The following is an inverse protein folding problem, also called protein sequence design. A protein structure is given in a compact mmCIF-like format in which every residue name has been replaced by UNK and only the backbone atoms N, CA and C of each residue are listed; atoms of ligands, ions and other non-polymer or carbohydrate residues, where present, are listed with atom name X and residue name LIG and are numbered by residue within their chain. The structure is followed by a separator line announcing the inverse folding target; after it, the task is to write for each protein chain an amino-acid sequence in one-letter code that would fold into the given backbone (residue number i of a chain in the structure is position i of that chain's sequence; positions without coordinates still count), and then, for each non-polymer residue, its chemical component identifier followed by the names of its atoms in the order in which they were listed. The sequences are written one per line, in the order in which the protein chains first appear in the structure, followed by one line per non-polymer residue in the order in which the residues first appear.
data_IF_513203875002
#
_entry.id   IF_513203875002
#
_cell.length_a   1.000
_cell.length_b   1.000
_cell.length_c   1.000
_cell.angle_alpha   90.00
_cell.angle_beta   90.00
_cell.angle_gamma   90.00
#
_symmetry.space_group_name_H-M   'P 1'
#
loop_
_entity.id
_entity.type
_entity.pdbx_description
1 polymer ?
#
# COMPACT_ATOMS: atom_id res chain seq x y z
N UNK A 1 1.63 -2.47 1.15
CA UNK A 1 1.51 -0.70 0.50
C UNK A 1 0.01 -0.28 1.24
N UNK A 2 0.05 0.26 2.33
CA UNK A 2 0.88 0.45 3.51
C UNK A 2 2.38 -0.31 4.03
N UNK A 3 3.38 0.16 3.08
CA UNK A 3 4.71 -0.51 3.41
C UNK A 3 5.48 0.91 3.90
N UNK A 4 6.33 0.97 4.76
CA UNK A 4 6.50 1.89 5.32
C UNK A 4 7.44 2.43 4.32
N UNK A 5 7.28 3.98 4.58
CA UNK A 5 8.09 5.08 4.29
C UNK A 5 9.32 4.92 5.61
N UNK A 6 9.37 3.93 5.74
CA UNK A 6 10.95 3.39 6.13
C UNK A 6 12.14 3.56 5.60
N UNK A 7 13.33 4.46 5.58
CA UNK A 7 14.49 4.65 5.03
C UNK A 7 15.36 3.61 5.44
N UNK A 8 15.09 2.44 5.04
CA UNK A 8 16.11 1.15 5.89
C UNK A 8 17.09 1.27 4.53
N UNK A 9 18.34 1.69 4.82
CA UNK A 9 19.46 1.31 4.48
C UNK A 9 19.49 -0.01 4.02
N UNK A 10 19.44 -0.43 2.65
CA UNK A 10 20.16 -2.03 2.33
C UNK A 10 20.30 -2.65 3.24
N UNK A 11 19.53 -3.57 3.01
CA UNK A 11 19.30 -5.33 3.69
C UNK A 11 19.09 -6.44 2.41
N UNK A 12 19.69 -6.54 1.80
CA UNK A 12 19.75 -7.93 1.03
C UNK A 12 20.43 -9.04 1.93
N UNK A 13 19.77 -9.79 2.41
CA UNK A 13 19.71 -11.03 3.58
C UNK A 13 20.37 -12.21 2.54
N UNK A 14 21.73 -11.85 2.88
CA UNK A 14 22.47 -13.12 2.66
C UNK A 14 22.25 -13.97 3.03
N UNK A 15 21.51 -15.65 2.85
CA UNK A 15 21.46 -16.72 3.21
C UNK A 15 22.73 -17.22 3.86
N UNK A 16 22.59 -17.38 5.18
CA UNK A 16 23.06 -18.65 5.75
C UNK A 16 22.46 -19.30 6.04
N UNK A 17 23.32 -20.54 5.89
CA UNK A 17 23.07 -22.18 5.62
C UNK A 17 22.93 -22.27 7.41
N UNK A 18 21.67 -23.54 7.62
CA UNK A 18 20.85 -23.91 9.00
C UNK A 18 22.25 -24.84 9.45
N UNK A 19 22.27 -24.09 10.94
CA UNK A 19 22.58 -25.83 12.04
C UNK A 19 21.13 -25.67 12.83
N UNK A 20 20.41 -27.34 12.89
CA UNK A 20 19.47 -27.18 13.68
C UNK A 20 19.31 -26.92 15.26
N UNK A 21 17.92 -26.96 15.21
CA UNK A 21 17.02 -26.40 16.49
C UNK A 21 15.50 -27.29 16.56
N UNK A 22 15.40 -27.84 17.16
CA UNK A 22 14.14 -28.71 17.81
C UNK A 22 13.17 -27.95 17.83
N UNK A 23 12.15 -28.54 17.77
CA UNK A 23 10.34 -28.09 18.16
C UNK A 23 10.22 -27.46 19.34
N UNK A 24 9.68 -26.04 19.47
CA UNK A 24 9.18 -25.37 20.57
C UNK A 24 8.41 -24.09 20.62
N UNK A 25 6.76 -25.04 20.21
CA UNK A 25 5.90 -24.78 21.28
C UNK A 25 4.70 -23.05 20.44
N UNK A 26 4.23 -23.39 19.98
CA UNK A 26 2.90 -22.39 19.18
C UNK A 26 3.25 -20.55 20.31
N UNK A 27 3.55 -19.97 19.71
CA UNK A 27 3.78 -18.22 20.38
C UNK A 27 2.32 -18.11 20.43
N UNK A 28 1.19 -18.26 21.81
CA UNK A 28 0.31 -17.38 21.68
C UNK A 28 -0.15 -16.74 21.39
N UNK A 29 -1.24 -15.77 20.65
CA UNK A 29 -1.87 -14.60 20.38
C UNK A 29 -1.10 -13.68 21.53
N UNK A 30 -0.68 -12.58 21.57
CA UNK A 30 -0.67 -11.80 22.39
C UNK A 30 -2.13 -11.38 23.08
N UNK A 31 -2.61 -12.05 23.91
CA UNK A 31 -3.83 -11.23 24.91
C UNK A 31 -3.65 -10.34 26.13
N UNK A 32 -3.36 -9.20 25.29
CA UNK A 32 -3.00 -8.25 25.54
C UNK A 32 -4.53 -6.84 25.95
N UNK A 33 -4.75 -6.57 27.02
CA UNK A 33 -5.85 -5.34 26.77
C UNK A 33 -6.30 -4.93 25.73
N UNK A 34 -7.76 -5.57 24.93
CA UNK A 34 -7.77 -5.18 23.55
C UNK A 34 -8.36 -3.51 23.79
N UNK A 35 -8.46 -2.93 22.82
CA UNK A 35 -8.97 -1.26 22.51
C UNK A 35 -10.07 -1.64 22.12
N UNK A 36 -11.57 -1.68 22.23
CA UNK A 36 -12.60 -2.02 21.66
C UNK A 36 -12.73 -0.35 20.91
N UNK A 37 -13.37 -0.21 19.81
CA UNK A 37 -14.24 0.82 18.85
C UNK A 37 -15.14 0.29 18.54
N UNK A 38 -15.85 1.01 19.45
CA UNK A 38 -17.73 1.16 18.81
C UNK A 38 -17.98 2.33 18.09
N UNK A 39 -18.52 2.15 17.14
CA UNK A 39 -18.99 3.02 16.11
C UNK A 39 -20.44 3.19 15.93
N UNK A 40 -21.31 2.78 16.99
CA UNK A 40 -22.91 2.54 16.69
C UNK A 40 -23.09 3.82 17.55
N UNK A 41 -22.77 4.23 18.60
CA UNK A 41 -22.99 5.54 19.51
C UNK A 41 -22.88 6.74 18.23
N UNK A 42 -21.79 6.30 17.54
CA UNK A 42 -21.57 7.63 16.67
C UNK A 42 -22.83 7.70 15.16
N UNK A 43 -23.38 6.40 14.95
CA UNK A 43 -24.10 6.03 13.95
C UNK A 43 -25.76 6.43 14.43
N UNK A 44 -25.78 6.22 16.12
CA UNK A 44 -27.10 6.34 17.07
C UNK A 44 -27.47 7.77 17.18
N UNK A 45 -26.29 8.75 17.15
CA UNK A 45 -26.58 9.71 17.78
C UNK A 45 -27.56 10.72 16.40
N UNK A 46 -28.70 11.42 17.26
CA UNK A 46 -30.11 12.29 16.46
C UNK A 46 -29.88 13.43 16.39
N UNK A 47 -28.87 13.68 17.92
CA UNK A 47 -28.34 15.44 18.31
C UNK A 47 -27.58 16.29 17.25
N UNK A 48 -26.82 15.24 16.28
CA UNK A 48 -25.69 15.90 15.76
C UNK A 48 -26.26 16.30 13.91
N UNK A 49 -25.69 17.25 13.59
CA UNK A 49 -25.90 17.60 12.10
C UNK A 49 -25.41 16.58 11.04
N UNK A 50 -25.38 15.85 9.84
CA UNK A 50 -25.32 15.28 9.21
C UNK A 50 -23.97 15.20 9.01
N UNK A 51 -23.16 16.31 9.08
CA UNK A 51 -21.85 16.87 8.69
C UNK A 51 -20.81 16.66 10.30
N UNK A 52 -21.20 16.47 10.83
CA UNK A 52 -20.30 16.14 12.25
C UNK A 52 -20.68 15.03 12.53
N UNK A 53 -21.89 14.25 12.02
CA UNK A 53 -21.86 12.97 12.49
C UNK A 53 -20.87 12.24 11.23
N UNK A 54 -20.71 12.63 10.10
CA UNK A 54 -20.06 11.66 9.21
C UNK A 54 -18.17 12.12 9.50
N UNK A 55 -17.99 13.28 9.91
CA UNK A 55 -16.34 13.15 10.27
C UNK A 55 -16.27 12.65 11.16
N UNK A 56 -17.13 12.46 12.55
CA UNK A 56 -17.21 11.52 13.82
C UNK A 56 -16.91 10.14 13.16
N UNK A 57 -17.49 9.74 12.47
CA UNK A 57 -17.29 8.13 11.88
C UNK A 57 -16.31 8.45 10.20
N UNK A 58 -15.38 8.86 10.05
CA UNK A 58 -14.36 9.72 9.36
C UNK A 58 -13.15 9.53 10.46
N UNK A 59 -13.40 10.23 11.83
CA UNK A 59 -12.60 10.47 12.66
C UNK A 59 -11.87 8.67 13.69
N UNK A 60 -13.31 8.31 13.38
CA UNK A 60 -13.30 6.94 14.12
C UNK A 60 -12.34 5.98 13.29
N UNK A 61 -12.65 6.09 11.90
CA UNK A 61 -12.28 5.26 11.02
C UNK A 61 -10.75 5.26 10.90
N UNK A 62 -9.97 6.33 11.03
CA UNK A 62 -8.42 6.30 10.98
C UNK A 62 -7.87 5.63 11.61
N UNK A 63 -8.24 5.06 13.18
CA UNK A 63 -8.05 3.74 13.63
C UNK A 63 -7.90 2.74 13.00
N UNK A 64 -8.33 2.45 12.47
CA UNK A 64 -8.97 1.04 11.17
C UNK A 64 -7.73 1.54 10.36
N UNK A 65 -7.09 2.18 9.51
CA UNK A 65 -6.15 2.54 8.57
C UNK A 65 -5.29 1.82 9.05
N UNK A 66 -4.69 0.68 8.94
CA UNK A 66 -3.59 0.02 9.22
C UNK A 66 -3.46 -1.35 8.65
N UNK A 67 -2.18 -1.51 8.44
CA UNK A 67 -1.97 -2.81 7.89
C UNK A 67 -3.07 -3.93 7.42
N UNK A 68 -3.62 -4.31 8.72
CA UNK A 68 -4.37 -5.29 9.10
C UNK A 68 -5.91 -4.99 8.90
N UNK A 69 -6.49 -3.52 9.22
CA UNK A 69 -7.75 -3.24 9.02
C UNK A 69 -8.20 -2.27 8.15
N UNK A 70 -7.55 -2.03 7.33
CA UNK A 70 -7.59 -0.82 6.40
C UNK A 70 -8.80 -1.23 5.78
N UNK A 71 -9.60 -2.45 5.31
CA UNK A 71 -10.78 -3.05 4.74
C UNK A 71 -12.06 -2.56 5.56
N UNK A 72 -11.77 -2.56 6.85
CA UNK A 72 -12.40 -2.50 8.10
C UNK A 72 -12.60 -0.60 7.84
N UNK A 73 -11.49 0.15 7.79
CA UNK A 73 -11.47 1.74 7.47
C UNK A 73 -12.30 2.11 6.05
N UNK A 74 -12.11 1.09 4.66
CA UNK A 74 -13.10 1.64 3.33
C UNK A 74 -13.96 1.61 4.37
N UNK A 75 -14.44 0.67 4.38
CA UNK A 75 -16.23 0.71 5.11
C UNK A 75 -17.10 1.55 5.74
N UNK A 76 -16.00 1.66 6.68
CA UNK A 76 -16.57 3.27 7.77
C UNK A 76 -16.30 4.26 6.93
N UNK A 77 -15.95 4.40 6.47
CA UNK A 77 -15.28 5.94 4.87
C UNK A 77 -16.54 5.86 4.35
N UNK A 78 -17.19 4.92 3.31
CA UNK A 78 -18.00 4.78 2.93
C UNK A 78 -19.18 5.06 3.42
N UNK A 79 -19.85 4.51 4.77
CA UNK A 79 -20.64 4.91 5.43
C UNK A 79 -20.78 5.99 5.89
N UNK A 80 -19.36 7.14 6.34
CA UNK A 80 -19.19 8.35 6.67
C UNK A 80 -19.91 9.23 5.00
N UNK A 81 -19.68 9.03 3.69
CA UNK A 81 -19.75 9.44 2.53
C UNK A 81 -21.24 9.21 2.68
N UNK A 82 -21.74 8.06 2.49
CA UNK A 82 -23.56 7.74 2.71
C UNK A 82 -24.27 9.16 3.88
N UNK A 83 -23.76 9.37 4.36
CA UNK A 83 -24.25 10.36 5.41
C UNK A 83 -23.93 12.20 4.70
N UNK A 84 -22.78 11.84 4.18
CA UNK A 84 -22.01 13.66 4.31
C UNK A 84 -21.12 13.08 3.06
N UNK A 85 -21.88 13.03 1.46
CA UNK A 85 -20.69 13.16 0.71
C UNK A 85 -19.89 14.04 0.07
N UNK A 86 -19.51 14.80 0.86
CA UNK A 86 -18.61 15.83 1.09
C UNK A 86 -17.38 16.18 1.84
N UNK A 87 -17.82 15.16 2.91
CA UNK A 87 -16.76 15.07 3.71
C UNK A 87 -15.67 14.85 3.14
N UNK A 88 -14.41 16.05 3.27
CA UNK A 88 -12.94 15.89 2.85
C UNK A 88 -12.19 14.75 3.38
N UNK A 89 -12.84 14.36 4.74
CA UNK A 89 -11.43 13.14 5.43
C UNK A 89 -11.77 11.91 4.58
N UNK A 90 -13.41 11.89 4.30
CA UNK A 90 -13.41 10.22 3.99
C UNK A 90 -13.67 10.37 2.69
N UNK A 91 -13.61 10.98 1.91
CA UNK A 91 -13.43 11.20 0.57
C UNK A 91 -11.87 10.58 0.63
N UNK A 92 -10.90 11.47 1.03
CA UNK A 92 -9.58 11.42 1.05
C UNK A 92 -9.15 10.13 1.27
N UNK A 93 -9.60 9.34 2.69
CA UNK A 93 -8.98 8.21 3.10
C UNK A 93 -9.70 7.14 1.80
N UNK A 94 -10.84 6.99 1.31
CA UNK A 94 -11.51 6.12 0.26
C UNK A 94 -10.46 6.04 -1.09
N UNK A 95 -10.14 6.85 -1.16
CA UNK A 95 -9.20 7.34 -2.76
C UNK A 95 -8.40 6.55 -2.55
N UNK A 96 -7.69 7.36 -1.02
CA UNK A 96 -6.19 6.23 -0.45
C UNK A 96 -6.37 5.00 -0.45
N UNK A 97 -7.03 4.21 0.16
CA UNK A 97 -7.63 2.91 0.67
C UNK A 97 -7.92 2.07 -1.13
N UNK A 98 -8.34 2.65 -1.71
CA UNK A 98 -8.79 2.05 -3.10
C UNK A 98 -7.62 1.15 -3.74
N UNK A 99 -6.74 1.38 -3.94
CA UNK A 99 -5.60 0.62 -4.16
C UNK A 99 -5.18 -0.61 -3.48
N UNK A 100 -5.44 -0.34 -2.35
CA UNK A 100 -5.02 -1.60 -1.54
C UNK A 100 -6.62 -2.89 -1.56
N UNK A 101 -7.43 -1.91 -1.73
CA UNK A 101 -8.65 -3.20 -2.12
C UNK A 101 -8.70 -3.76 -2.90
N UNK A 102 -7.74 -3.63 -4.10
CA UNK A 102 -7.87 -4.26 -5.47
C UNK A 102 -7.35 -6.04 -5.10
N UNK A 103 -6.35 -5.68 -3.43
CA UNK A 103 -5.77 -7.16 -3.04
C UNK A 103 -6.71 -8.28 -2.25
N UNK A 104 -8.08 -7.84 -2.54
CA UNK A 104 -9.15 -8.42 -1.99
C UNK A 104 -9.12 -9.84 -2.65
N UNK A 105 -8.76 -11.06 -1.89
CA UNK A 105 -8.67 -12.52 -2.78
C UNK A 105 -7.81 -12.81 -3.00
N UNK A 106 -6.46 -11.80 -3.16
CA UNK A 106 -5.63 -12.26 -4.07
C UNK A 106 -4.36 -13.64 -3.90
N UNK A 107 -4.62 -13.79 -2.60
CA UNK A 107 -3.89 -15.32 -1.94
C UNK A 107 -4.71 -16.45 -2.54
N UNK A 108 -6.10 -16.81 -2.73
CA UNK A 108 -6.78 -17.61 -3.60
C UNK A 108 -6.52 -17.33 -4.67
N UNK A 109 -6.36 -16.10 -5.79
CA UNK A 109 -6.51 -15.71 -6.97
C UNK A 109 -5.73 -16.51 -7.69
N UNK A 110 -4.33 -15.83 -7.20
CA UNK A 110 -2.86 -16.68 -7.51
C UNK A 110 -2.57 -17.95 -7.30
N UNK A 111 -3.36 -18.80 -6.40
CA UNK A 111 -3.09 -20.14 -6.18
C UNK A 111 -3.04 -21.02 -7.48
N UNK A 112 -3.41 -20.79 -8.33
CA UNK A 112 -3.26 -21.59 -9.89
C UNK A 112 -1.62 -21.23 -10.37
N UNK A 113 -1.86 -20.21 -10.03
CA UNK A 113 -0.41 -19.72 -10.46
C UNK A 113 0.91 -20.14 -9.69
N UNK A 114 0.83 -20.07 -8.66
CA UNK A 114 1.51 -20.93 -7.42
C UNK A 114 2.11 -22.31 -7.70
N UNK A 115 0.75 -22.98 -7.80
CA UNK A 115 0.91 -24.56 -7.93
C UNK A 115 1.86 -25.03 -9.52
N UNK A 116 2.01 -24.07 -10.25
CA UNK A 116 3.54 -24.48 -11.01
C UNK A 116 4.89 -23.77 -10.89
N UNK A 117 4.69 -23.28 -10.04
CA UNK A 117 6.11 -22.78 -9.43
C UNK A 117 6.89 -23.76 -8.75
N UNK A 118 8.32 -24.07 -8.64
CA UNK A 118 8.66 -24.65 -8.01
C UNK A 118 8.15 -25.29 -6.05
N UNK A 119 8.73 -25.76 -5.78
CA UNK A 119 8.34 -26.40 -4.10
C UNK A 119 8.74 -25.19 -3.21
N UNK A 120 9.90 -24.67 -3.54
CA UNK A 120 10.22 -23.79 -2.74
C UNK A 120 9.20 -22.24 -2.34
N UNK A 121 8.56 -21.71 -4.28
CA UNK A 121 8.09 -20.86 -3.88
C UNK A 121 7.05 -21.25 -3.33
N UNK A 122 5.94 -22.06 -4.00
CA UNK A 122 4.89 -23.16 -2.95
C UNK A 122 5.37 -23.24 -1.40
N UNK A 123 6.20 -23.54 -1.16
CA UNK A 123 6.36 -23.43 0.23
C UNK A 123 6.26 -22.10 0.83
N UNK A 124 7.04 -21.32 0.48
CA UNK A 124 7.06 -19.96 0.84
C UNK A 124 5.67 -19.11 0.88
N UNK A 125 4.76 -19.56 -0.32
CA UNK A 125 3.38 -18.51 -0.14
C UNK A 125 2.65 -19.79 0.37
N UNK A 126 2.41 -20.89 0.62
CA UNK A 126 1.77 -21.24 1.86
C UNK A 126 1.78 -21.29 3.34
N UNK A 127 3.16 -21.17 3.81
CA UNK A 127 3.73 -20.60 5.11
C UNK A 127 3.49 -19.04 5.33
N UNK A 128 3.24 -18.45 4.15
CA UNK A 128 2.67 -16.28 4.28
C UNK A 128 1.17 -16.97 4.81
N UNK A 129 0.60 -17.43 3.69
CA UNK A 129 -1.14 -17.72 4.20
C UNK A 129 -1.13 -18.38 5.56
N UNK A 130 -0.33 -18.93 6.04
CA UNK A 130 -0.99 -20.18 7.45
C UNK A 130 -0.29 -19.36 8.34
N UNK A 131 0.54 -18.98 8.47
CA UNK A 131 0.93 -17.99 9.70
C UNK A 131 0.16 -16.47 9.40
N UNK A 132 -0.02 -16.01 9.10
CA UNK A 132 -0.98 -14.94 8.93
C UNK A 132 -1.54 -15.26 10.16
N UNK A 133 -2.23 -13.87 10.72
CA UNK A 133 -3.08 -14.44 11.54
C UNK A 133 -4.39 -14.14 11.21
N UNK A 134 -5.89 -15.14 12.22
CA UNK A 134 -6.76 -15.06 11.71
C UNK A 134 -7.62 -13.61 12.17
N UNK A 135 -8.28 -13.30 11.03
CA UNK A 135 -8.93 -11.90 11.28
C UNK A 135 -9.42 -11.32 9.90
N UNK A 136 -9.57 -10.13 9.99
CA UNK A 136 -10.36 -9.35 8.83
C UNK A 136 -9.43 -9.60 7.59
N UNK A 137 -8.18 -9.34 7.58
CA UNK A 137 -7.20 -8.77 6.58
C UNK A 137 -6.94 -10.74 6.21
N UNK A 138 -7.10 -11.75 7.02
CA UNK A 138 -6.71 -13.13 6.46
C UNK A 138 -8.24 -13.13 5.55
N UNK A 139 -9.06 -13.16 6.12
CA UNK A 139 -10.58 -13.23 5.52
C UNK A 139 -10.90 -12.29 3.97
N UNK A 140 -10.22 -11.42 4.23
CA UNK A 140 -9.89 -10.19 2.97
C UNK A 140 -9.46 -10.79 1.76
N UNK A 141 -8.07 -11.56 2.42
CA UNK A 141 -7.05 -12.21 0.97
C UNK A 141 -7.33 -13.03 0.15
N UNK A 142 -8.54 -13.51 1.23
CA UNK A 142 -8.73 -15.35 0.53
C UNK A 142 -10.01 -15.06 0.65
N UNK A 143 -10.66 -13.66 0.18
CA UNK A 143 -12.38 -13.57 -0.51
C UNK A 143 -11.87 -13.33 -1.92
N UNK A 144 -11.68 -14.40 -2.75
CA UNK A 144 -11.89 -14.43 -4.26
C UNK A 144 -12.02 -16.00 -4.62
N UNK A 145 -12.23 -15.76 -5.92
CA UNK A 145 -12.13 -17.24 -7.06
C UNK A 145 -10.64 -17.35 -7.86
N UNK A 146 -10.06 -18.73 -7.55
CA UNK A 146 -8.78 -19.13 -8.18
C UNK A 146 -8.84 -18.56 -9.91
N UNK A 147 -8.42 -17.45 -9.93
CA UNK A 147 -8.68 -16.99 -11.23
C UNK A 147 -7.49 -16.16 -12.06
N UNK A 148 -6.52 -16.41 -11.47
CA UNK A 148 -5.06 -15.97 -11.58
C UNK A 148 -4.00 -17.05 -11.57
N UNK A 149 -4.14 -18.00 -13.03
CA UNK A 149 -3.36 -18.96 -13.74
C UNK A 149 -1.85 -18.78 -15.05
N UNK A 150 -1.84 -17.40 -15.34
CA UNK A 150 -0.59 -17.38 -15.94
C UNK A 150 -0.65 -15.95 -15.92
N UNK A 151 1.04 -15.45 -16.13
CA UNK A 151 1.14 -13.85 -16.06
C UNK A 151 0.14 -13.18 -17.25
N UNK A 152 -0.47 -13.12 -18.06
CA UNK A 152 -1.30 -12.24 -18.56
C UNK A 152 -2.49 -11.89 -17.71
N UNK A 153 -3.04 -12.83 -17.07
CA UNK A 153 -3.44 -12.53 -15.97
C UNK A 153 -3.37 -11.95 -14.42
N UNK A 154 -2.19 -11.97 -14.62
CA UNK A 154 -1.33 -11.52 -13.22
C UNK A 154 -1.11 -9.86 -13.56
N UNK A 155 -0.51 -9.68 -14.72
CA UNK A 155 -0.26 -8.03 -15.38
C UNK A 155 -1.93 -7.86 -15.85
N UNK A 156 -2.92 -8.38 -15.84
CA UNK A 156 -4.21 -7.59 -15.66
C UNK A 156 -4.45 -7.37 -14.40
N UNK A 157 -4.41 -8.11 -13.56
CA UNK A 157 -4.47 -7.62 -11.98
C UNK A 157 -3.78 -6.73 -11.32
N UNK A 158 -2.36 -6.21 -11.87
CA UNK A 158 -1.03 -5.71 -11.67
C UNK A 158 -2.24 -4.54 -12.24
N UNK A 159 -2.59 -4.40 -13.63
CA UNK A 159 -3.35 -3.14 -14.55
C UNK A 159 -4.51 -2.33 -13.40
N UNK A 160 -5.34 -3.42 -12.65
CA UNK A 160 -6.27 -3.02 -12.02
C UNK A 160 -5.67 -2.16 -10.75
N UNK A 161 -4.70 -2.31 -10.42
CA UNK A 161 -3.70 -1.37 -8.85
C UNK A 161 -3.23 -0.43 -9.52
N UNK A 162 -3.28 -0.46 -10.98
CA UNK A 162 -2.34 0.86 -11.72
C UNK A 162 -3.89 1.55 -11.65
N UNK A 163 -4.89 1.44 -12.33
CA UNK A 163 -6.27 1.90 -12.51
C UNK A 163 -6.73 3.05 -11.47
N UNK A 164 -6.34 1.67 -9.83
CA UNK A 164 -6.98 2.69 -8.80
C UNK A 164 -5.63 3.23 -8.31
N UNK A 165 -4.70 3.69 -8.38
CA UNK A 165 -3.50 5.02 -8.44
C UNK A 165 -3.93 5.49 -9.22
N UNK A 166 -4.10 5.73 -10.58
CA UNK A 166 -4.63 6.76 -11.30
C UNK A 166 -5.78 7.43 -10.93
N UNK A 167 -6.68 6.75 -10.41
CA UNK A 167 -7.88 7.28 -9.37
C UNK A 167 -7.30 8.22 -8.27
N UNK A 168 -7.06 7.64 -7.60
CA UNK A 168 -6.25 8.21 -6.45
C UNK A 168 -5.23 9.59 -6.83
N UNK A 169 -4.22 9.41 -7.64
CA UNK A 169 -3.99 10.30 -8.41
C UNK A 169 -4.33 11.51 -8.50
N UNK A 170 -5.65 11.34 -9.50
CA UNK A 170 -6.49 12.19 -9.68
C UNK A 170 -7.28 13.03 -8.97
N UNK A 171 -7.92 12.50 -7.97
CA UNK A 171 -8.25 12.69 -6.68
C UNK A 171 -7.16 13.86 -5.71
N UNK A 172 -6.25 13.84 -5.89
CA UNK A 172 -5.32 14.95 -5.26
C UNK A 172 -5.24 15.82 -6.14
N UNK A 173 -5.04 15.37 -7.60
CA UNK A 173 -5.13 16.75 -8.29
C UNK A 173 -6.14 18.03 -8.11
N UNK A 174 -6.75 17.19 -7.92
CA UNK A 174 -8.70 18.04 -8.02
C UNK A 174 -8.85 18.27 -6.10
N UNK A 175 -8.34 17.93 -5.47
CA UNK A 175 -8.48 18.26 -3.92
C UNK A 175 -7.38 18.77 -3.43
N UNK A 176 -6.44 19.76 -3.82
CA UNK A 176 -4.85 20.39 -3.42
C UNK A 176 -5.46 21.44 -2.46
N UNK A 177 -6.55 21.77 -2.17
CA UNK A 177 -7.10 22.63 -0.78
C UNK A 177 -7.33 22.19 0.01
N UNK A 178 -7.00 20.25 0.39
CA UNK A 178 -7.81 19.88 1.56
C UNK A 178 -6.31 19.80 2.66
N UNK A 179 -6.81 20.28 3.93
CA UNK A 179 -6.42 20.51 5.07
C UNK A 179 -7.26 19.89 6.48
N UNK A 180 -6.52 19.16 6.60
CA UNK A 180 -7.07 18.07 7.73
C UNK A 180 -5.72 17.72 8.82
N UNK A 181 -5.69 17.15 10.28
CA UNK A 181 -5.31 16.32 10.97
C UNK A 181 -5.61 15.38 10.78
N UNK A 182 -4.86 13.92 10.84
CA UNK A 182 -4.76 12.81 10.35
C UNK A 182 -3.93 11.91 11.42
N UNK A 183 -4.84 10.48 12.12
CA UNK A 183 -4.21 10.09 12.74
C UNK A 183 -3.61 8.69 11.84
N UNK A 184 -2.30 8.44 11.66
CA UNK A 184 -1.78 7.59 11.05
C UNK A 184 -1.30 6.31 11.67
N UNK A 185 -1.28 5.18 11.44
CA UNK A 185 -0.44 4.38 11.98
C UNK A 185 0.75 3.98 11.50
N UNK A 186 1.79 3.99 11.95
CA UNK A 186 3.36 3.64 11.77
C UNK A 186 3.62 2.36 11.83
N UNK A 187 3.64 1.48 11.17
CA UNK A 187 4.47 0.22 11.15
C UNK A 187 5.47 -0.49 11.36
N UNK A 188 6.26 -0.46 12.60
CA UNK A 188 7.76 -1.32 12.61
C UNK A 188 7.46 -2.78 12.27
N UNK A 189 8.41 -3.34 11.59
CA UNK A 189 8.13 -4.95 11.44
C UNK A 189 7.35 -5.42 10.52
N UNK A 190 7.12 -5.28 9.36
CA UNK A 190 5.60 -5.26 9.16
C UNK A 190 5.38 -6.86 8.90
N UNK A 191 6.32 -7.32 8.74
CA UNK A 191 5.69 -9.09 8.59
C UNK A 191 4.99 -9.47 9.87
N UNK A 192 5.78 -9.22 10.86
CA UNK A 192 5.22 -9.51 12.28
C UNK A 192 3.54 -9.22 12.45
N UNK A 193 3.58 -7.46 12.06
CA UNK A 193 1.91 -7.43 12.06
C UNK A 193 1.00 -8.04 11.36
N UNK A 194 0.97 -8.75 10.06
CA UNK A 194 0.87 -9.60 9.39
C UNK A 194 0.57 -11.25 10.40
N UNK A 195 1.48 -11.54 10.99
CA UNK A 195 1.65 -12.92 11.48
C UNK A 195 0.81 -12.74 13.01
N UNK A 196 1.00 -11.20 13.41
CA UNK A 196 1.17 -11.85 14.90
C UNK A 196 -0.62 -10.56 15.59
N UNK A 197 -0.98 -9.54 14.51
CA UNK A 197 -1.69 -8.37 15.23
C UNK A 197 -3.49 -8.93 13.89
N UNK A 198 -4.48 -8.94 14.75
CA UNK A 198 -5.81 -9.13 13.69
C UNK A 198 -6.67 -8.36 14.14
N UNK A 199 -7.23 -7.48 13.60
CA UNK A 199 -8.67 -6.18 13.59
C UNK A 199 -9.69 -7.33 13.24
N UNK A 200 -10.72 -7.53 14.45
CA UNK A 200 -11.55 -8.53 14.60
C UNK A 200 -13.31 -7.65 14.71
N UNK A 201 -14.06 -7.79 13.36
CA UNK A 201 -15.22 -7.12 13.82
C UNK A 201 -16.03 -8.43 14.63
N UNK A 202 -16.53 -8.17 15.87
CA UNK A 202 -16.84 -8.53 16.80
C UNK A 202 -18.71 -8.47 16.66
N UNK A 203 -18.97 -7.66 16.17
CA UNK A 203 -20.39 -7.09 15.92
C UNK A 203 -20.33 -6.12 14.90
N UNK A 204 -21.73 -5.77 14.35
CA UNK A 204 -21.84 -4.74 13.22
C UNK A 204 -21.35 -3.68 13.69
N UNK A 205 -20.09 -3.04 13.30
CA UNK A 205 -19.18 -1.79 13.57
C UNK A 205 -18.82 -1.89 15.17
N UNK A 206 -18.32 -2.95 15.86
CA UNK A 206 -17.74 -2.91 16.61
C UNK A 206 -16.27 -3.82 16.34
N UNK A 207 -15.23 -2.73 16.63
CA UNK A 207 -14.22 -3.98 16.38
C UNK A 207 -13.39 -4.16 17.49
N UNK A 208 -12.69 -4.90 17.88
CA UNK A 208 -11.42 -5.19 18.49
C UNK A 208 -10.05 -4.89 17.87
N UNK A 209 -9.52 -3.79 18.47
CA UNK A 209 -8.12 -3.38 18.08
C UNK A 209 -7.15 -4.01 18.83
N UNK A 210 -6.11 -5.10 17.92
CA UNK A 210 -5.31 -5.31 19.47
C UNK A 210 -4.26 -4.22 19.93
N UNK A 211 -3.88 -4.19 20.67
CA UNK A 211 -2.33 -3.45 21.01
C UNK A 211 -1.63 -4.08 20.58
N UNK A 212 -1.18 -3.78 19.11
CA UNK A 212 0.02 -4.48 18.54
C UNK A 212 1.23 -3.38 18.63
N UNK A 213 2.34 -4.22 18.88
CA UNK A 213 3.41 -3.38 19.42
C UNK A 213 4.19 -2.76 18.17
N UNK A 214 4.08 -3.30 17.09
CA UNK A 214 4.38 -3.20 16.07
C UNK A 214 3.60 -1.75 15.10
N UNK A 215 2.37 -0.99 15.57
CA UNK A 215 1.89 -0.09 15.21
C UNK A 215 1.83 1.18 16.12
N UNK A 216 2.18 2.10 15.85
CA UNK A 216 2.83 3.29 16.66
C UNK A 216 2.13 4.32 15.85
N UNK A 217 0.96 5.02 16.83
CA UNK A 217 -0.26 6.06 16.81
C UNK A 217 0.63 7.67 16.37
N UNK A 218 0.86 7.79 15.02
CA UNK A 218 1.21 8.92 14.49
C UNK A 218 0.04 10.52 14.24
N UNK A 219 0.09 11.29 14.87
CA UNK A 219 -1.11 12.53 14.88
C UNK A 219 -0.04 13.67 13.85
N UNK A 220 -0.29 13.97 12.54
CA UNK A 220 -0.31 14.88 11.70
C UNK A 220 -0.71 15.32 10.81
N UNK A 221 -0.20 16.98 10.55
CA UNK A 221 -1.45 17.76 9.87
C UNK A 221 -1.07 17.01 7.84
N UNK A 222 -1.90 16.77 7.23
CA UNK A 222 -1.76 17.17 5.75
C UNK A 222 -2.78 18.72 5.52
N UNK A 223 -1.38 19.50 4.21
CA UNK A 223 -1.84 20.41 3.32
C UNK A 223 -1.53 19.93 2.21
N UNK A 224 -1.34 21.19 1.35
CA UNK A 224 -1.36 20.70 0.08
C UNK A 224 0.06 20.48 -0.30
N UNK A 225 1.17 20.84 0.36
CA UNK A 225 2.69 20.33 0.10
C UNK A 225 2.61 18.55 0.03
N UNK A 226 1.92 18.23 1.42
CA UNK A 226 1.60 17.08 1.07
C UNK A 226 1.06 15.91 0.39
N UNK A 227 -0.05 16.64 -0.07
CA UNK A 227 -1.11 16.10 -1.37
C UNK A 227 -0.01 15.83 -2.50
N UNK A 228 1.06 17.04 -3.16
CA UNK A 228 1.75 17.18 -4.30
C UNK A 228 2.84 15.87 -3.80
N UNK A 229 3.25 15.33 -2.85
CA UNK A 229 4.36 14.49 -2.46
C UNK A 229 3.24 13.06 -2.51
N UNK A 230 2.39 12.70 -2.24
CA UNK A 230 1.28 11.68 -2.23
C UNK A 230 1.08 11.47 -3.61
N UNK A 231 0.79 12.79 -4.29
CA UNK A 231 0.93 12.85 -6.02
C UNK A 231 1.74 12.14 -6.59
N UNK A 232 3.05 12.53 -6.21
CA UNK A 232 4.04 12.38 -6.48
C UNK A 232 4.90 10.80 -6.89
N UNK A 233 4.55 10.38 -5.36
CA UNK A 233 4.63 9.13 -5.06
C UNK A 233 3.90 8.07 -5.60
N UNK A 234 3.01 8.12 -5.74
CA UNK A 234 1.48 7.53 -6.71
C UNK A 234 2.06 7.85 -8.33
N UNK A 235 2.75 8.84 -8.68
CA UNK A 235 2.92 8.66 -10.09
C UNK A 235 4.22 7.38 -10.19
N UNK A 236 5.38 7.93 -9.13
CA UNK A 236 6.38 6.96 -8.80
C UNK A 236 5.93 4.84 -8.81
N UNK A 237 4.77 4.74 -8.43
CA UNK A 237 4.47 3.62 -8.60
C UNK A 237 3.60 3.53 -9.68
N UNK A 238 2.70 4.41 -10.19
CA UNK A 238 2.57 3.71 -11.49
C UNK A 238 3.38 3.85 -12.71
N UNK A 239 4.49 4.38 -12.75
CA UNK A 239 5.64 4.31 -14.12
C UNK A 239 6.08 3.03 -13.71
N UNK A 240 6.04 2.47 -12.11
CA UNK A 240 6.84 1.22 -11.88
C UNK A 240 5.73 -0.01 -12.35
N UNK A 241 4.23 0.05 -11.77
CA UNK A 241 3.38 -0.81 -12.47
C UNK A 241 3.36 -1.10 -13.65
N UNK A 242 3.31 0.11 -14.88
CA UNK A 242 3.24 0.56 -15.85
C UNK A 242 4.63 -0.61 -16.83
N UNK A 243 5.81 -0.52 -16.00
CA UNK A 243 7.05 -0.82 -16.69
C UNK A 243 6.51 -2.71 -16.10
N UNK A 244 6.08 -2.86 -15.40
CA UNK A 244 5.55 -4.46 -14.90
C UNK A 244 4.59 -4.97 -15.89
N UNK A 245 4.11 -3.92 -16.52
CA UNK A 245 2.54 -4.65 -17.05
C UNK A 245 2.94 -4.12 -18.73
N UNK A 246 3.79 -3.33 -19.30
CA UNK A 246 3.69 -3.10 -20.34
C UNK A 246 4.63 -4.06 -21.33
N UNK A 247 5.28 -4.85 -21.01
CA UNK A 247 5.53 -6.16 -21.97
C UNK A 247 5.19 -7.07 -21.47
N UNK A 248 5.06 -8.12 -22.24
CA UNK A 248 4.44 -9.34 -22.33
C UNK A 248 5.14 -10.51 -21.98
N UNK A 249 5.03 -11.25 -20.52
CA UNK A 249 6.36 -11.79 -20.15
C UNK A 249 6.01 -13.53 -19.97
N UNK A 250 4.78 -13.56 -20.92
CA UNK A 250 4.46 -14.88 -20.98
C UNK A 250 5.20 -16.06 -21.20
N UNK A 251 5.37 -17.21 -20.62
CA UNK A 251 6.16 -18.48 -20.18
C UNK A 251 7.62 -17.67 -19.71
N UNK A 252 7.27 -16.57 -18.18
CA UNK A 252 8.21 -15.79 -17.64
C UNK A 252 7.88 -17.40 -16.43
N UNK A 253 7.49 -17.71 -16.39
CA UNK A 253 6.98 -18.88 -15.51
C UNK A 253 7.19 -20.66 -15.43
N UNK A 254 7.56 -20.66 -16.76
CA UNK A 254 8.04 -21.30 -17.51
C UNK A 254 9.76 -21.40 -16.93
N UNK A 255 10.21 -19.96 -16.91
CA UNK A 255 11.68 -19.85 -16.42
C UNK A 255 11.70 -20.04 -15.02
N UNK A 256 11.26 -21.47 -14.41
CA UNK A 256 11.90 -21.99 -13.21
C UNK A 256 12.34 -23.05 -13.95
N UNK A 257 11.90 -23.54 -15.43
CA UNK A 257 12.62 -24.35 -15.99
C UNK A 257 14.32 -23.68 -16.24
N UNK A 258 14.50 -23.17 -16.52
CA UNK A 258 16.19 -21.92 -16.04
C UNK A 258 16.02 -22.44 -14.93
N UNK A 259 15.99 -21.93 -13.75
CA UNK A 259 16.68 -22.04 -12.46
C UNK A 259 17.03 -23.47 -12.32
N UNK A 260 16.41 -24.54 -12.77
CA UNK A 260 16.73 -25.90 -13.14
C UNK A 260 18.15 -26.31 -13.89
N UNK A 261 18.42 -25.35 -14.46
CA UNK A 261 19.93 -25.21 -15.66
C UNK A 261 20.65 -24.14 -14.33
N UNK A 262 21.50 -24.48 -13.45
CA UNK A 262 21.70 -24.01 -12.22
C UNK A 262 23.35 -23.59 -13.76
N UNK A 263 23.63 -24.09 -14.69
CA UNK A 263 24.82 -23.78 -15.10
C UNK A 263 24.36 -22.83 -16.68
N UNK A 264 23.44 -22.33 -16.31
CA UNK A 264 22.96 -21.25 -17.52
C UNK A 264 23.40 -20.12 -17.57
N UNK A 265 24.02 -19.15 -17.76
CA UNK A 265 24.73 -17.73 -18.51
C UNK A 265 23.46 -16.77 -18.68
N UNK A 266 23.40 -15.65 -18.82
CA UNK A 266 22.61 -14.47 -18.68
C UNK A 266 22.16 -14.22 -20.40
N UNK A 267 23.57 -14.72 -21.48
CA UNK A 267 22.99 -14.69 -22.52
C UNK A 267 22.15 -15.91 -22.83
N UNK A 268 22.58 -17.41 -22.55
CA UNK A 268 21.83 -18.62 -22.65
C UNK A 268 19.99 -17.85 -22.10
N UNK A 269 19.69 -17.39 -20.94
CA UNK A 269 19.14 -17.19 -20.72
C UNK A 269 18.05 -16.19 -21.82
N UNK A 270 18.50 -15.51 -21.85
CA UNK A 270 18.29 -14.29 -22.87
C UNK A 270 17.58 -15.02 -24.34
N UNK A 271 18.48 -15.92 -24.64
CA UNK A 271 18.31 -16.24 -26.12
C UNK A 271 17.03 -17.05 -25.92
N UNK A 272 17.04 -17.63 -24.90
CA UNK A 272 15.78 -19.11 -24.56
C UNK A 272 14.73 -18.38 -24.46
N UNK A 273 14.43 -16.88 -23.78
CA UNK A 273 13.37 -16.32 -23.67
C UNK A 273 12.99 -15.97 -24.95
N UNK A 274 13.44 -15.46 -25.79
CA UNK A 274 13.33 -14.80 -26.85
C UNK A 274 12.64 -15.80 -28.33
N UNK A 275 13.13 -17.26 -27.80
CA UNK A 275 12.06 -18.55 -28.55
C UNK A 275 10.53 -18.33 -27.92
N UNK A 276 10.27 -17.67 -26.69
CA UNK A 276 8.86 -17.78 -26.18
C UNK A 276 7.83 -17.43 -26.47
N UNK A 277 7.00 -17.63 -27.64
CA UNK A 277 5.81 -16.48 -28.48
C UNK A 277 5.39 -15.84 -27.46
N UNK A 278 5.64 -14.24 -27.83
CA UNK A 278 4.94 -13.00 -26.56
C UNK A 278 6.02 -12.52 -26.31
N UNK A 279 6.96 -13.07 -25.69
CA UNK A 279 8.24 -12.78 -24.45
C UNK A 279 8.97 -11.43 -25.04
N UNK A 280 8.81 -10.33 -24.21
CA UNK A 280 9.38 -8.93 -24.53
C UNK A 280 8.28 -7.99 -25.89
N UNK A 281 7.88 -8.88 -26.31
CA UNK A 281 6.58 -7.75 -27.39
C UNK A 281 5.72 -6.88 -26.27
N UNK A 282 5.89 -5.82 -27.08
CA UNK A 282 5.05 -4.53 -26.41
C UNK A 282 3.96 -5.00 -26.04
N UNK A 283 2.63 -4.99 -25.32
CA UNK A 283 1.38 -4.94 -25.14
C UNK A 283 0.78 -3.79 -25.50
N UNK A 284 -0.74 -4.23 -26.32
CA UNK A 284 -1.50 -3.22 -27.04
C UNK A 284 -2.10 -2.33 -25.56
N UNK A 285 -1.82 -2.69 -24.41
CA UNK A 285 -2.58 -2.21 -23.40
C UNK A 285 -1.57 -1.35 -22.45
N UNK A 286 0.10 -1.10 -22.64
CA UNK A 286 0.95 -0.95 -22.03
C UNK A 286 0.75 0.12 -21.38
N UNK A 287 0.20 1.44 -21.19
CA UNK A 287 -0.17 2.73 -20.83
C UNK A 287 0.83 3.72 -20.78
N UNK A 288 2.14 3.32 -21.52
CA UNK A 288 3.09 4.39 -21.75
C UNK A 288 3.37 5.43 -21.94
N UNK A 289 1.50 5.72 -22.91
CA UNK A 289 1.28 7.21 -23.29
C UNK A 289 1.39 8.02 -22.06
N UNK A 290 1.04 7.51 -20.85
CA UNK A 290 0.91 8.37 -20.22
C UNK A 290 2.03 8.76 -19.00
N UNK A 291 3.50 8.48 -18.92
CA UNK A 291 4.67 8.71 -19.08
C UNK A 291 4.70 10.13 -18.97
N UNK A 292 4.21 10.60 -20.27
CA UNK A 292 4.65 12.06 -20.17
C UNK A 292 3.76 13.35 -19.00
N UNK A 293 2.30 12.47 -19.03
CA UNK A 293 1.36 13.26 -17.89
C UNK A 293 2.27 12.91 -16.45
N UNK A 294 2.66 11.47 -16.43
CA UNK A 294 3.53 11.07 -14.98
C UNK A 294 4.41 12.17 -14.71
N UNK A 295 5.48 12.02 -15.55
CA UNK A 295 6.73 13.29 -15.41
C UNK A 295 6.30 14.71 -15.42
N UNK A 296 4.97 15.73 -15.55
CA UNK A 296 4.60 16.91 -15.57
C UNK A 296 3.95 16.54 -13.90
N UNK A 297 4.08 15.99 -12.89
CA UNK A 297 4.08 16.21 -11.40
C UNK A 297 5.18 16.21 -10.85
N UNK A 298 6.44 15.51 -11.34
CA UNK A 298 7.36 16.30 -10.70
C UNK A 298 7.94 17.91 -10.70
N UNK A 299 7.55 17.84 -12.19
CA UNK A 299 7.82 19.65 -12.58
C UNK A 299 6.94 20.37 -11.94
N UNK A 300 5.28 19.62 -11.54
CA UNK A 300 4.53 20.71 -10.55
C UNK A 300 5.16 20.66 -9.14
N UNK A 301 5.41 19.92 -8.41
CA UNK A 301 6.32 19.70 -7.11
C UNK A 301 6.95 20.42 -7.20
N UNK A 302 8.25 20.66 -8.07
CA UNK A 302 9.16 21.54 -8.09
C UNK A 302 9.44 22.39 -8.58
N UNK A 303 7.81 22.84 -9.24
CA UNK A 303 7.42 24.33 -8.96
C UNK A 303 6.81 24.71 -7.89
N UNK A 304 6.00 24.30 -7.35
CA UNK A 304 5.78 24.36 -6.15
C UNK A 304 6.67 24.70 -4.98
N UNK A 305 7.95 23.99 -5.10
CA UNK A 305 8.73 23.87 -3.75
C UNK A 305 9.65 25.08 -4.19
N UNK A 306 9.57 25.05 -5.69
CA UNK A 306 10.61 26.55 -5.93
C UNK A 306 9.61 28.10 -5.64
N UNK A 307 8.39 27.78 -5.68
CA UNK A 307 7.77 29.53 -5.35
C UNK A 307 7.61 29.80 -3.70
N UNK A 308 7.38 28.12 -3.03
CA UNK A 308 7.66 28.62 -1.82
C UNK A 308 9.36 28.67 -1.09
N UNK A 309 10.34 28.19 -1.63
CA UNK A 309 11.13 28.35 -0.94
C UNK A 309 11.38 29.04 0.35
N UNK A 310 10.68 30.70 0.00
CA UNK A 310 11.18 31.27 1.21
C UNK A 310 10.58 31.01 2.61
N UNK A 311 9.51 30.25 2.27
CA UNK A 311 8.74 29.87 3.20
C UNK A 311 9.08 28.23 4.12
N UNK A 312 9.43 27.46 2.96
CA UNK A 312 10.03 26.10 2.89
C UNK A 312 11.36 25.94 3.45
N UNK A 313 12.26 26.74 3.44
CA UNK A 313 13.71 27.19 3.55
C UNK A 313 14.42 28.28 3.98
N UNK A 314 13.70 28.74 4.73
CA UNK A 314 14.39 30.23 5.08
C UNK A 314 16.05 30.33 5.52
N UNK A 315 16.89 30.89 4.80
CA UNK A 315 18.37 31.03 4.53
C UNK A 315 18.80 30.78 6.03
N UNK A 316 19.81 30.03 6.37
CA UNK A 316 20.19 29.30 7.53
C UNK A 316 19.25 28.44 8.57
N UNK A 317 18.53 27.87 8.20
CA UNK A 317 17.43 26.45 8.45
C UNK A 317 18.19 25.15 7.95
N UNK A 318 17.97 24.72 8.70
CA UNK A 318 17.78 23.21 8.37
C UNK A 318 17.25 22.59 7.46
N UNK A 319 17.62 21.49 6.49
CA UNK A 319 16.58 21.16 5.64
C UNK A 319 16.24 19.62 6.82
N UNK A 320 16.29 19.06 7.21
CA UNK A 320 15.94 18.22 8.44
C UNK A 320 15.18 19.08 9.27
N UNK A 321 13.11 18.36 9.90
CA UNK A 321 12.63 18.77 10.69
C UNK A 321 12.05 19.95 9.94
N UNK A 322 11.82 20.79 9.04
CA UNK A 322 11.68 22.14 8.47
C UNK A 322 10.20 22.32 8.50
N UNK A 323 9.66 21.32 8.13
CA UNK A 323 8.01 21.15 8.67
C UNK A 323 7.55 20.60 9.80
N UNK A 324 8.04 20.98 11.21
CA UNK A 324 7.20 20.20 12.52
C UNK A 324 5.65 20.08 12.27
N UNK A 325 5.29 18.98 12.91
CA UNK A 325 4.02 18.58 12.96
C UNK A 325 3.22 18.24 11.63
N UNK A 326 4.11 18.35 10.36
CA UNK A 326 3.40 18.07 9.07
C UNK A 326 4.10 16.50 8.85
N UNK A 327 2.96 15.80 7.85
CA UNK A 327 3.21 14.21 7.26
C UNK A 327 4.72 14.45 6.97
N UNK A 328 4.86 15.24 5.73
CA UNK A 328 6.26 15.23 5.23
C UNK A 328 7.41 16.09 6.22
N UNK A 329 7.71 15.98 7.14
CA UNK A 329 8.99 16.90 8.06
C UNK A 329 10.05 17.61 7.40
N UNK A 330 10.27 16.53 6.10
CA UNK A 330 11.88 17.59 5.89
C UNK A 330 10.72 17.87 4.28
N UNK A 331 11.83 19.23 4.21
CA UNK A 331 11.47 19.60 2.57
C UNK A 331 12.42 19.57 1.65
N UNK A 332 12.32 20.18 0.61
CA UNK A 332 13.39 20.20 -0.33
C UNK A 332 13.10 21.72 -0.35
N UNK A 333 14.89 21.85 0.01
CA UNK A 333 16.01 23.20 -0.17
C UNK A 333 16.69 23.00 -1.08
N UNK A 334 15.67 24.00 -2.50
CA UNK A 334 16.44 23.96 -3.21
C UNK A 334 17.70 25.15 -3.20
N UNK A 335 19.23 24.55 -3.06
CA UNK A 335 20.18 25.64 -2.92
C UNK A 335 20.72 26.16 -4.14
N UNK A 336 20.47 27.41 -4.00
CA UNK A 336 20.69 28.36 -5.07
C UNK A 336 22.35 28.24 -5.08
N UNK A 337 23.16 28.02 -6.87
CA UNK A 337 24.34 28.30 -6.60
C UNK A 337 24.38 29.56 -6.21
N UNK A 338 25.50 29.16 -5.15
CA UNK A 338 26.49 30.34 -4.57
C UNK A 338 27.45 31.03 -5.82
N UNK A 339 26.99 31.98 -6.41
CA UNK A 339 27.92 32.80 -7.15
C UNK A 339 29.41 33.23 -6.88
#
# INVERSE_FOLDING_TARGET
MILGCTNEKNYIPMESDSVGGQGGRGQGLVVGVKEELDLNPALKSTSSSKKAKAERLALSAEKLVTPIGFMYAYRVFTKALEIDPNNGRARFYQAFLRPAMELRGLITRVEPLVKRLDARAQKRFYDFRDKMAEGGLKEFLLAGQPDISNEIESQNWVKGVYQAQTEFRQFLRENKDLVFDITMNKTEQGNKVYERCAVIEVEPNVFQLPKCPYITELKKSINRADLEVFQQATAGLQIYFMMMTGYDYTGAIDTDQLQKKEDWDSIQVNEYLKTLEGWGDLRKDHDFADFKGLGVDLLGGIKWAYRLKKVLCPKGASNVDNRPGYLFDYGLCIREKVD
#
